data_IF_920808697070
#
_entry.id   IF_920808697070
#
_cell.length_a   1.000
_cell.length_b   1.000
_cell.length_c   1.000
_cell.angle_alpha   90.00
_cell.angle_beta   90.00
_cell.angle_gamma   90.00
#
_symmetry.space_group_name_H-M   'P 1'
#
loop_
_entity.id
_entity.type
_entity.pdbx_description
1 polymer ?
#
# COMPACT_ATOMS: atom_id res chain seq x y z
N UNK A 1 9.96 -4.30 -46.71
CA UNK A 1 10.86 -3.65 -45.70
C UNK A 1 10.06 -3.54 -44.38
N UNK A 2 9.98 -4.22 -43.40
CA UNK A 2 9.71 -4.29 -42.22
C UNK A 2 10.12 -2.72 -41.07
N UNK A 3 9.02 -1.79 -41.07
CA UNK A 3 9.46 -0.40 -40.47
C UNK A 3 10.40 -0.45 -39.54
N UNK A 4 10.35 -2.27 -38.63
CA UNK A 4 11.42 -2.13 -38.02
C UNK A 4 12.81 -1.87 -37.82
N UNK A 5 13.30 -2.04 -39.68
CA UNK A 5 14.32 -1.77 -39.95
C UNK A 5 14.79 -0.81 -39.98
N UNK A 6 14.05 0.52 -39.62
CA UNK A 6 14.76 1.79 -40.04
C UNK A 6 15.10 2.74 -38.28
N UNK A 7 14.92 2.11 -37.45
CA UNK A 7 15.58 2.71 -36.42
C UNK A 7 16.37 2.01 -35.41
N UNK A 8 17.33 1.28 -36.09
CA UNK A 8 18.52 0.31 -35.97
C UNK A 8 19.68 1.59 -36.34
N UNK A 9 20.32 2.04 -35.06
CA UNK A 9 21.18 2.57 -34.78
C UNK A 9 21.71 4.28 -34.62
N UNK A 10 21.03 4.92 -33.87
CA UNK A 10 21.12 6.28 -34.01
C UNK A 10 22.39 6.04 -33.06
N UNK A 11 23.18 6.40 -33.79
CA UNK A 11 24.87 7.13 -33.45
C UNK A 11 24.83 8.44 -32.60
N UNK A 12 24.85 8.41 -31.42
CA UNK A 12 25.47 9.14 -30.30
C UNK A 12 27.10 9.14 -29.89
N UNK A 13 27.72 8.47 -30.22
CA UNK A 13 29.10 8.08 -29.38
C UNK A 13 29.66 9.05 -29.46
N UNK A 14 30.03 9.26 -28.08
CA UNK A 14 31.06 10.32 -27.68
C UNK A 14 30.57 12.22 -27.04
N UNK A 15 28.84 11.77 -27.41
CA UNK A 15 27.89 13.32 -27.77
C UNK A 15 28.16 13.99 -26.08
N UNK A 16 28.05 14.84 -25.86
CA UNK A 16 27.70 15.68 -24.64
C UNK A 16 25.83 15.67 -24.41
N UNK A 17 25.44 15.13 -23.68
CA UNK A 17 23.75 14.66 -23.19
C UNK A 17 23.63 15.19 -22.38
N UNK A 18 24.60 15.53 -21.41
CA UNK A 18 24.09 16.13 -20.00
C UNK A 18 22.96 16.77 -19.75
N UNK A 19 22.08 15.94 -18.54
CA UNK A 19 21.01 17.21 -18.46
C UNK A 19 19.99 17.10 -19.34
N UNK A 20 19.82 16.42 -20.33
CA UNK A 20 19.01 16.11 -21.61
C UNK A 20 17.56 15.23 -21.00
N UNK A 21 16.61 15.83 -21.59
CA UNK A 21 15.07 15.23 -21.30
C UNK A 21 15.23 14.16 -22.39
N UNK A 22 15.32 12.93 -22.38
CA UNK A 22 15.19 11.46 -22.80
C UNK A 22 13.94 10.73 -22.56
N UNK A 23 13.20 10.94 -21.64
CA UNK A 23 12.05 10.40 -21.06
C UNK A 23 11.16 9.77 -22.21
N UNK A 24 10.99 8.38 -21.94
CA UNK A 24 10.15 7.85 -22.84
C UNK A 24 10.71 7.40 -24.41
N UNK A 25 12.07 7.99 -24.48
CA UNK A 25 12.77 7.78 -26.29
C UNK A 25 12.89 6.06 -26.07
N UNK A 26 12.95 6.17 -27.50
CA UNK A 26 13.17 4.91 -28.39
C UNK A 26 14.46 4.71 -28.65
N UNK A 27 14.93 4.35 -28.03
CA UNK A 27 16.55 4.35 -28.00
C UNK A 27 17.26 3.12 -28.34
N UNK A 28 16.57 2.19 -28.79
CA UNK A 28 16.84 0.18 -29.18
C UNK A 28 17.91 0.42 -29.69
N UNK A 29 19.06 -0.41 -29.37
CA UNK A 29 20.28 -0.63 -30.22
C UNK A 29 20.95 0.86 -30.31
N UNK A 30 20.69 1.14 -30.30
CA UNK A 30 21.49 2.84 -30.06
C UNK A 30 22.90 2.87 -29.51
N UNK A 31 23.95 3.69 -30.41
CA UNK A 31 25.48 3.33 -30.22
C UNK A 31 25.87 4.59 -29.38
N UNK A 32 25.41 4.50 -28.03
CA UNK A 32 25.47 5.56 -27.13
C UNK A 32 27.36 5.12 -26.15
N UNK A 33 27.99 4.90 -26.76
CA UNK A 33 29.60 4.28 -26.15
C UNK A 33 30.42 5.53 -26.11
N UNK A 34 30.82 5.68 -25.03
CA UNK A 34 31.21 7.30 -24.51
C UNK A 34 30.67 8.23 -24.08
N UNK A 35 29.50 8.23 -24.27
CA UNK A 35 28.56 9.36 -24.53
C UNK A 35 28.50 10.09 -22.79
N UNK A 36 28.40 11.48 -22.73
CA UNK A 36 28.23 11.90 -21.55
C UNK A 36 26.95 11.79 -21.31
N UNK A 37 26.04 11.02 -20.69
CA UNK A 37 24.67 11.11 -19.98
C UNK A 37 24.47 11.60 -18.80
N UNK A 38 25.33 12.28 -18.14
CA UNK A 38 25.33 12.60 -16.60
C UNK A 38 23.61 13.77 -16.38
N UNK A 39 23.27 13.23 -15.28
CA UNK A 39 21.95 14.03 -15.14
C UNK A 39 20.63 13.72 -15.85
N UNK A 40 21.17 13.03 -17.55
CA UNK A 40 20.04 12.94 -17.76
C UNK A 40 18.98 12.05 -17.50
N UNK A 41 17.82 12.60 -18.17
CA UNK A 41 16.36 11.88 -17.96
C UNK A 41 16.29 11.22 -18.52
N UNK A 42 16.34 9.84 -18.63
CA UNK A 42 16.40 8.67 -19.55
C UNK A 42 14.95 7.96 -18.92
N UNK A 43 14.23 8.24 -17.83
CA UNK A 43 13.15 7.68 -17.20
C UNK A 43 12.26 6.88 -18.60
N UNK A 44 11.87 5.47 -18.57
CA UNK A 44 10.73 4.65 -19.38
C UNK A 44 11.48 4.88 -20.52
N UNK A 45 12.72 4.73 -20.98
CA UNK A 45 13.42 5.13 -22.43
C UNK A 45 13.44 3.49 -22.51
N UNK A 46 13.32 3.53 -23.55
CA UNK A 46 13.65 1.83 -24.55
C UNK A 46 14.97 1.96 -24.68
N UNK A 47 15.77 1.36 -23.90
CA UNK A 47 17.27 1.12 -24.51
C UNK A 47 17.85 -0.32 -24.73
N UNK A 48 16.85 -1.27 -24.75
CA UNK A 48 17.36 -2.20 -25.26
C UNK A 48 18.66 -2.73 -26.19
N UNK A 49 18.99 -3.62 -26.21
CA UNK A 49 20.42 -3.71 -26.77
C UNK A 49 21.24 -2.55 -26.89
N UNK A 50 21.52 -1.51 -26.65
CA UNK A 50 22.06 -0.45 -26.34
C UNK A 50 23.36 -0.69 -26.22
N UNK A 51 24.18 -0.01 -26.61
CA UNK A 51 25.33 0.21 -26.59
C UNK A 51 26.29 1.18 -25.58
N UNK A 52 26.00 1.14 -24.32
CA UNK A 52 26.31 2.04 -23.39
C UNK A 52 28.17 1.46 -22.56
N UNK A 53 28.73 0.90 -23.43
CA UNK A 53 29.88 0.75 -23.09
C UNK A 53 30.98 2.03 -22.41
N UNK A 54 31.19 1.97 -21.75
CA UNK A 54 32.52 3.23 -21.42
C UNK A 54 31.36 4.75 -20.91
N UNK A 55 30.18 4.92 -21.20
CA UNK A 55 28.83 6.15 -21.31
C UNK A 55 29.03 6.32 -19.77
N UNK A 56 29.11 7.84 -19.76
CA UNK A 56 29.02 8.32 -18.34
C UNK A 56 27.61 9.04 -17.73
N UNK A 57 26.79 7.81 -16.81
CA UNK A 57 25.31 7.71 -16.51
C UNK A 57 25.51 8.17 -15.27
N UNK A 58 26.61 8.90 -14.72
CA UNK A 58 26.48 9.51 -13.03
C UNK A 58 25.46 10.43 -12.82
N UNK A 59 24.87 10.06 -11.95
CA UNK A 59 23.44 10.91 -11.50
C UNK A 59 21.94 10.89 -12.54
N UNK A 60 21.97 9.80 -13.49
CA UNK A 60 21.38 9.84 -14.33
C UNK A 60 20.07 9.10 -13.72
N UNK A 61 18.75 9.89 -14.46
CA UNK A 61 17.48 9.37 -13.80
C UNK A 61 17.22 8.27 -15.12
N UNK A 62 16.89 6.71 -14.68
CA UNK A 62 16.90 5.88 -15.75
C UNK A 62 15.70 4.35 -14.45
N UNK A 63 14.97 5.32 -14.30
CA UNK A 63 13.43 5.45 -13.71
C UNK A 63 12.91 3.91 -14.40
N UNK A 64 12.40 2.75 -14.65
CA UNK A 64 11.66 2.20 -15.47
C UNK A 64 12.06 2.00 -16.61
N UNK A 65 13.38 2.36 -17.26
CA UNK A 65 13.97 2.52 -18.22
C UNK A 65 14.05 0.83 -18.72
N UNK A 66 14.10 0.30 -20.05
CA UNK A 66 13.96 -0.90 -20.43
C UNK A 66 15.98 -0.98 -20.96
N UNK A 67 16.51 -1.42 -20.29
CA UNK A 67 18.16 -1.86 -20.68
C UNK A 67 18.26 -3.30 -20.90
N UNK A 68 17.15 -4.21 -21.23
CA UNK A 68 17.13 -5.32 -20.96
C UNK A 68 18.43 -5.91 -22.31
N UNK A 69 19.35 -6.65 -22.03
CA UNK A 69 20.23 -7.34 -23.41
C UNK A 69 21.24 -6.12 -23.69
N UNK A 70 20.85 -4.50 -22.99
CA UNK A 70 21.94 -3.97 -23.02
C UNK A 70 23.43 -4.01 -22.67
N UNK A 71 24.48 -3.26 -23.60
CA UNK A 71 25.96 -3.30 -23.55
C UNK A 71 26.43 -2.35 -21.88
N UNK A 72 26.66 -2.04 -20.88
CA UNK A 72 26.89 -1.20 -19.95
C UNK A 72 28.33 -1.58 -19.25
N UNK A 73 29.25 -2.72 -20.00
CA UNK A 73 30.81 -2.97 -19.53
C UNK A 73 31.19 -1.25 -19.20
N UNK A 74 31.76 -1.50 -18.17
CA UNK A 74 32.86 0.00 -17.79
C UNK A 74 31.65 1.21 -17.50
N UNK A 75 30.27 1.10 -17.85
CA UNK A 75 29.85 2.39 -17.69
C UNK A 75 30.09 2.81 -16.23
N UNK A 76 29.75 4.15 -15.90
CA UNK A 76 29.97 5.20 -14.70
C UNK A 76 28.42 5.31 -14.61
N UNK A 77 27.77 4.41 -13.34
CA UNK A 77 26.44 4.55 -13.15
C UNK A 77 26.20 5.19 -11.34
N UNK A 78 27.20 6.01 -11.09
CA UNK A 78 27.48 6.31 -9.75
C UNK A 78 26.12 6.92 -9.42
N UNK A 79 25.14 6.71 -8.52
CA UNK A 79 24.45 7.53 -7.86
C UNK A 79 22.89 7.65 -8.74
N UNK A 80 23.41 6.66 -10.29
CA UNK A 80 22.17 6.82 -10.94
C UNK A 80 20.76 5.95 -10.27
N UNK A 81 19.27 6.57 -10.79
CA UNK A 81 18.58 5.72 -10.16
C UNK A 81 17.98 5.07 -11.26
N UNK A 82 17.81 3.39 -11.00
CA UNK A 82 17.35 2.52 -11.53
C UNK A 82 16.41 2.10 -11.06
N UNK A 83 15.27 2.72 -10.08
CA UNK A 83 14.59 1.95 -9.62
C UNK A 83 13.30 1.36 -10.48
N UNK A 84 13.25 0.33 -10.39
CA UNK A 84 12.23 -0.70 -11.43
C UNK A 84 12.70 -0.84 -13.09
N UNK A 85 14.39 -0.45 -13.44
CA UNK A 85 14.73 -0.84 -14.35
C UNK A 85 14.72 -1.97 -14.80
N UNK A 86 14.75 -2.17 -15.65
CA UNK A 86 14.61 -3.96 -16.56
C UNK A 86 16.01 -3.66 -17.11
N UNK A 87 16.91 -4.55 -16.90
CA UNK A 87 18.49 -4.72 -16.80
C UNK A 87 18.83 -6.87 -16.94
N UNK A 88 17.80 -7.24 -17.67
CA UNK A 88 17.21 -8.73 -17.94
C UNK A 88 18.50 -8.70 -18.92
N UNK A 89 19.69 -9.99 -18.64
CA UNK A 89 20.56 -10.12 -19.47
C UNK A 89 21.48 -9.47 -19.88
N UNK A 90 21.45 -7.39 -19.44
CA UNK A 90 22.33 -6.83 -19.64
C UNK A 90 24.22 -7.33 -18.84
N UNK A 91 24.91 -6.56 -19.60
CA UNK A 91 26.20 -6.68 -19.65
C UNK A 91 26.49 -5.63 -18.82
N UNK A 92 27.31 -5.67 -17.52
CA UNK A 92 28.04 -4.57 -16.58
C UNK A 92 29.25 -4.76 -16.19
N UNK A 93 29.94 -5.63 -16.63
CA UNK A 93 31.35 -5.95 -16.11
C UNK A 93 31.78 -4.67 -16.16
N UNK A 94 32.44 -4.76 -14.66
CA UNK A 94 33.08 -3.58 -14.33
C UNK A 94 32.62 -2.11 -14.72
N UNK A 95 31.36 -2.20 -14.18
CA UNK A 95 30.95 -1.10 -14.30
C UNK A 95 31.02 -0.39 -12.72
N UNK A 96 30.32 1.32 -12.71
CA UNK A 96 30.31 1.59 -11.23
C UNK A 96 29.50 2.20 -11.50
N UNK A 97 28.79 1.36 -10.22
CA UNK A 97 27.20 1.71 -9.23
C UNK A 97 27.61 2.37 -8.12
N UNK A 98 28.44 2.84 -7.77
CA UNK A 98 28.49 3.27 -6.67
C UNK A 98 27.36 3.95 -6.38
N UNK A 99 27.02 3.62 -4.89
CA UNK A 99 25.27 4.55 -4.32
C UNK A 99 24.19 4.75 -5.42
N UNK A 100 24.56 4.11 -6.49
CA UNK A 100 23.56 3.62 -7.15
C UNK A 100 21.86 3.17 -6.76
N UNK A 101 20.87 3.69 -7.23
CA UNK A 101 19.72 2.85 -6.44
C UNK A 101 18.64 2.18 -7.69
N UNK A 102 18.79 0.52 -7.24
CA UNK A 102 18.47 -0.18 -8.09
C UNK A 102 17.39 -0.91 -7.12
N UNK A 103 16.03 -0.32 -6.67
CA UNK A 103 14.64 -0.72 -6.48
C UNK A 103 14.08 -1.54 -7.01
N UNK A 104 13.54 -2.42 -7.16
CA UNK A 104 12.85 -2.97 -7.41
C UNK A 104 13.32 -3.39 -9.15
N UNK A 105 14.63 -3.06 -9.34
CA UNK A 105 15.12 -3.26 -10.71
C UNK A 105 14.81 -5.35 -11.28
N UNK A 106 14.80 -5.60 -12.31
CA UNK A 106 15.21 -6.62 -12.38
C UNK A 106 16.37 -7.03 -13.29
N UNK A 107 17.54 -7.60 -12.62
CA UNK A 107 18.95 -8.02 -13.06
C UNK A 107 18.66 -9.51 -13.11
N UNK A 108 17.83 -9.90 -14.04
CA UNK A 108 17.56 -11.51 -14.39
C UNK A 108 18.82 -11.77 -15.50
N UNK A 109 19.43 -12.96 -14.94
CA UNK A 109 20.90 -13.14 -15.60
C UNK A 109 21.46 -12.01 -16.30
N UNK A 110 21.66 -11.09 -15.14
CA UNK A 110 22.64 -9.89 -16.13
C UNK A 110 24.17 -10.46 -15.47
N UNK A 111 25.07 -9.81 -16.10
CA UNK A 111 26.35 -9.96 -15.75
C UNK A 111 27.33 -8.32 -15.11
N UNK A 112 27.77 -9.25 -13.58
CA UNK A 112 27.71 -7.73 -12.67
C UNK A 112 29.75 -8.18 -12.66
N UNK A 113 29.95 -8.98 -12.97
CA UNK A 113 31.60 -9.68 -12.88
C UNK A 113 32.12 -8.38 -12.72
N UNK A 114 32.53 -7.91 -11.73
CA UNK A 114 33.83 -6.93 -11.01
C UNK A 114 33.12 -5.67 -11.14
N UNK A 115 31.98 -5.44 -10.62
CA UNK A 115 31.27 -4.13 -10.74
C UNK A 115 31.37 -3.81 -9.53
N UNK A 116 31.29 -2.23 -8.73
CA UNK A 116 31.54 -1.74 -8.30
C UNK A 116 29.92 -1.55 -7.55
N UNK A 117 28.25 -2.05 -6.70
CA UNK A 117 28.29 -2.18 -6.14
C UNK A 117 28.25 -1.29 -4.47
N UNK A 118 28.95 -0.91 -4.04
CA UNK A 118 29.05 -0.56 -2.96
C UNK A 118 28.43 0.82 -2.60
N UNK A 119 27.55 0.81 -1.74
CA UNK A 119 26.34 1.52 -0.82
C UNK A 119 24.91 1.73 -1.91
N UNK A 120 25.33 0.65 -3.30
CA UNK A 120 23.86 0.65 -3.89
C UNK A 120 22.91 0.04 -2.86
N UNK A 121 22.00 0.13 -3.55
CA UNK A 121 20.83 -0.09 -2.68
C UNK A 121 19.31 -1.05 -3.93
N UNK A 122 19.69 -2.66 -3.69
CA UNK A 122 18.88 -3.30 -4.44
C UNK A 122 17.58 -3.93 -3.73
N UNK A 123 17.10 -2.88 -2.91
CA UNK A 123 15.49 -3.51 -1.92
C UNK A 123 14.56 -4.30 -3.04
N UNK A 124 14.10 -5.37 -3.16
CA UNK A 124 13.47 -5.66 -3.45
C UNK A 124 14.04 -5.85 -5.25
N UNK A 125 14.85 -6.11 -5.66
CA UNK A 125 15.81 -6.55 -6.95
C UNK A 125 15.50 -7.23 -6.97
N UNK A 126 15.55 -8.20 -8.75
CA UNK A 126 15.60 -10.00 -8.45
C UNK A 126 16.97 -9.82 -9.51
N UNK A 127 17.73 -10.70 -8.75
CA UNK A 127 19.11 -11.08 -9.09
C UNK A 127 19.07 -12.66 -9.42
N UNK A 128 18.08 -13.22 -10.14
CA UNK A 128 17.53 -14.66 -10.59
C UNK A 128 18.64 -14.84 -11.31
N UNK A 129 19.40 -16.16 -11.26
CA UNK A 129 20.89 -16.28 -12.62
C UNK A 129 21.91 -15.19 -12.65
N UNK A 130 21.76 -14.10 -11.88
CA UNK A 130 22.56 -13.04 -12.15
C UNK A 130 23.92 -13.43 -11.52
N UNK A 131 25.12 -12.65 -12.21
CA UNK A 131 26.75 -13.31 -11.89
C UNK A 131 27.37 -12.02 -11.34
N UNK A 132 27.45 -12.03 -10.44
CA UNK A 132 27.80 -11.23 -8.97
C UNK A 132 29.67 -11.16 -8.43
N UNK A 133 30.61 -12.11 -9.88
CA UNK A 133 31.86 -12.44 -8.95
C UNK A 133 32.71 -11.50 -9.17
N UNK A 134 33.19 -11.52 -8.27
CA UNK A 134 34.37 -10.10 -7.66
C UNK A 134 33.87 -8.74 -7.86
N UNK A 135 32.63 -8.70 -7.72
CA UNK A 135 31.42 -7.45 -7.52
C UNK A 135 31.92 -7.07 -6.04
N UNK A 136 32.06 -5.56 -5.69
CA UNK A 136 32.17 -5.05 -5.14
C UNK A 136 30.48 -5.12 -3.59
N UNK A 137 30.55 -5.20 -2.38
CA UNK A 137 29.09 -5.21 -2.39
C UNK A 137 28.74 -4.67 -0.77
N UNK A 138 30.31 -4.16 -0.37
CA UNK A 138 30.11 -3.18 0.93
C UNK A 138 28.97 -2.18 1.18
N UNK A 139 28.26 -2.14 2.22
CA UNK A 139 27.29 -1.46 2.25
C UNK A 139 26.28 -1.11 1.38
N UNK A 140 26.15 -2.62 0.55
CA UNK A 140 24.42 -2.89 0.30
C UNK A 140 23.75 -3.24 0.39
N UNK A 141 22.34 -2.82 0.36
CA UNK A 141 21.75 -3.27 0.58
C UNK A 141 20.39 -4.17 0.00
N UNK A 142 20.54 -5.71 0.39
CA UNK A 142 19.55 -6.24 -0.25
C UNK A 142 18.30 -6.71 0.34
N UNK A 143 17.73 -5.92 1.04
CA UNK A 143 16.67 -6.23 2.11
C UNK A 143 15.42 -6.75 0.65
N UNK A 144 15.06 -7.90 1.02
CA UNK A 144 14.19 -8.42 0.55
C UNK A 144 14.32 -8.49 -1.55
N UNK A 145 15.48 -8.37 -1.67
CA UNK A 145 15.97 -8.79 -3.20
C UNK A 145 15.21 -9.90 -3.28
N UNK A 146 15.45 -10.88 -4.37
CA UNK A 146 15.60 -12.14 -4.46
C UNK A 146 16.49 -12.95 -5.37
N UNK A 147 16.79 -13.58 -5.42
CA UNK A 147 18.04 -14.54 -6.04
C UNK A 147 17.80 -16.10 -5.81
N UNK A 148 18.24 -16.41 -6.88
CA UNK A 148 18.16 -17.98 -7.23
C UNK A 148 19.84 -19.30 -7.13
N UNK A 149 19.36 -20.19 -7.17
CA UNK A 149 20.35 -21.48 -7.34
C UNK A 149 21.57 -21.12 -8.48
N UNK A 150 21.13 -20.46 -9.26
CA UNK A 150 21.66 -19.98 -10.62
C UNK A 150 22.82 -18.50 -10.51
N UNK A 151 22.39 -17.72 -9.48
CA UNK A 151 22.76 -16.78 -9.13
C UNK A 151 24.26 -16.70 -8.25
N UNK A 152 25.22 -16.30 -9.07
CA UNK A 152 26.44 -16.26 -8.13
C UNK A 152 26.81 -14.97 -7.68
N UNK A 153 27.28 -14.93 -6.24
CA UNK A 153 28.10 -14.16 -5.39
C UNK A 153 29.46 -13.92 -5.16
N UNK A 154 30.05 -13.10 -4.84
CA UNK A 154 31.50 -12.69 -4.11
C UNK A 154 31.41 -14.03 -3.60
N UNK A 155 32.38 -14.91 -2.96
CA UNK A 155 32.50 -16.10 -1.92
C UNK A 155 32.72 -15.47 -0.90
N UNK A 156 33.30 -14.54 0.15
CA UNK A 156 32.82 -14.14 1.40
C UNK A 156 31.16 -13.19 1.45
N UNK A 157 30.05 -13.36 0.61
CA UNK A 157 29.20 -12.52 0.36
C UNK A 157 27.91 -13.95 0.89
N UNK A 158 27.33 -13.43 2.14
CA UNK A 158 26.32 -14.21 2.34
C UNK A 158 24.41 -13.41 2.33
N UNK A 159 23.85 -13.77 1.04
CA UNK A 159 23.34 -13.02 0.66
C UNK A 159 21.88 -13.04 1.34
N UNK A 160 21.54 -13.89 2.00
CA UNK A 160 20.48 -14.21 3.02
C UNK A 160 20.81 -13.33 4.39
N UNK A 161 21.67 -13.06 4.99
CA UNK A 161 22.27 -12.53 6.13
C UNK A 161 22.30 -10.74 5.79
N UNK A 162 22.37 -10.69 4.41
CA UNK A 162 22.13 -9.31 3.78
C UNK A 162 20.59 -8.93 3.64
N UNK A 163 19.44 -9.82 3.71
CA UNK A 163 18.10 -9.70 3.68
C UNK A 163 17.66 -10.71 2.81
N UNK A 164 18.89 -11.03 1.80
CA UNK A 164 17.72 -11.26 0.37
C UNK A 164 17.09 -12.71 0.19
N UNK A 165 16.52 -13.05 -0.33
CA UNK A 165 15.32 -14.10 -0.39
C UNK A 165 15.74 -15.19 -1.54
N UNK A 166 16.04 -16.30 -0.80
CA UNK A 166 16.30 -17.69 -1.74
C UNK A 166 14.75 -17.94 -2.90
N UNK A 167 14.76 -18.19 -3.82
CA UNK A 167 13.38 -18.09 -4.73
C UNK A 167 14.22 -19.89 -5.23
N UNK A 168 13.65 -21.04 -4.78
CA UNK A 168 14.26 -22.17 -4.91
C UNK A 168 12.49 -22.84 -5.08
N UNK A 169 12.54 -24.12 -5.26
CA UNK A 169 11.78 -25.50 -5.55
C UNK A 169 11.46 -25.77 -3.52
N UNK A 170 10.30 -25.98 -3.12
CA UNK A 170 9.95 -25.85 -1.90
C UNK A 170 10.41 -24.38 -0.83
N UNK A 171 10.62 -23.59 -1.33
CA UNK A 171 10.87 -22.50 -0.42
C UNK A 171 9.63 -21.89 0.14
N UNK A 172 10.24 -21.57 1.40
CA UNK A 172 9.14 -21.02 2.48
C UNK A 172 9.56 -19.38 2.46
N UNK A 173 8.29 -18.74 1.98
CA UNK A 173 8.29 -17.44 1.13
C UNK A 173 6.52 -16.67 1.94
N UNK A 174 6.00 -17.44 2.83
CA UNK A 174 5.02 -16.57 3.41
C UNK A 174 4.48 -15.84 4.05
N UNK A 175 4.01 -14.94 3.33
CA UNK A 175 3.04 -13.64 3.68
C UNK A 175 4.16 -12.64 2.95
N UNK A 176 4.89 -12.89 2.17
CA UNK A 176 6.17 -12.21 1.46
C UNK A 176 5.71 -10.53 0.79
N UNK A 177 6.22 -9.54 0.54
CA UNK A 177 6.12 -9.11 -0.68
C UNK A 177 6.44 -8.77 -1.64
N UNK A 178 6.01 -9.24 -2.54
CA UNK A 178 6.44 -9.77 -3.93
C UNK A 178 6.03 -8.72 -5.04
N UNK A 179 5.09 -7.47 -4.60
CA UNK A 179 4.52 -6.78 -5.79
C UNK A 179 5.55 -6.43 -6.75
N UNK A 180 4.83 -6.28 -8.29
CA UNK A 180 5.53 -5.92 -9.10
C UNK A 180 6.90 -6.47 -8.89
N UNK A 181 7.42 -7.64 -8.02
CA UNK A 181 8.64 -8.62 -8.96
C UNK A 181 8.51 -9.36 -10.13
N UNK A 182 9.81 -8.90 -11.03
CA UNK A 182 9.96 -9.77 -12.15
C UNK A 182 10.24 -11.61 -11.45
N UNK A 183 9.12 -12.36 -11.89
CA UNK A 183 9.14 -13.77 -11.10
C UNK A 183 9.22 -14.57 -12.41
N UNK A 184 9.85 -13.99 -14.26
CA UNK A 184 9.49 -14.74 -15.16
C UNK A 184 10.45 -15.78 -15.08
N UNK A 185 10.26 -17.08 -15.24
CA UNK A 185 10.39 -18.46 -15.74
C UNK A 185 11.31 -18.95 -14.16
N UNK A 186 11.04 -18.38 -13.21
CA UNK A 186 11.35 -18.50 -11.97
C UNK A 186 10.76 -20.29 -11.34
N UNK A 187 11.85 -20.70 -10.88
CA UNK A 187 10.89 -22.09 -10.38
C UNK A 187 10.87 -22.00 -8.45
N UNK A 188 9.63 -22.30 -8.60
CA UNK A 188 8.56 -22.40 -6.72
C UNK A 188 8.33 -23.22 -6.99
N UNK A 189 8.39 -24.66 -7.59
CA UNK A 189 7.82 -25.59 -7.34
C UNK A 189 7.67 -26.03 -5.75
N UNK A 190 6.59 -26.89 -5.73
CA UNK A 190 6.16 -27.17 -4.32
C UNK A 190 6.55 -25.78 -3.39
N UNK A 191 6.65 -24.58 -3.48
CA UNK A 191 6.81 -23.43 -2.44
C UNK A 191 6.08 -22.79 -1.94
N UNK A 192 5.93 -22.81 -0.33
CA UNK A 192 4.98 -22.19 0.26
C UNK A 192 4.67 -20.45 0.24
N UNK A 193 3.78 -19.81 -0.45
CA UNK A 193 3.61 -19.18 -0.62
C UNK A 193 2.27 -18.37 -0.17
N UNK A 194 2.40 -18.86 1.19
CA UNK A 194 1.11 -18.06 1.48
C UNK A 194 0.79 -16.87 2.01
N UNK A 195 -0.29 -16.42 1.84
CA UNK A 195 -0.61 -14.82 1.82
C UNK A 195 0.27 -13.75 1.45
N UNK A 196 1.35 -14.37 0.42
CA UNK A 196 2.50 -13.68 -0.40
C UNK A 196 1.50 -12.63 -1.15
N UNK A 197 2.06 -11.23 -0.94
CA UNK A 197 1.17 -10.34 -2.48
C UNK A 197 2.17 -10.94 -3.56
N UNK A 198 1.64 -11.02 -4.63
CA UNK A 198 2.05 -10.98 -5.77
C UNK A 198 1.62 -10.04 -6.78
N UNK A 199 0.68 -9.16 -6.27
CA UNK A 199 0.10 -7.63 -6.97
C UNK A 199 0.67 -7.57 -8.40
N UNK A 200 0.59 -7.21 -9.25
CA UNK A 200 1.56 -6.85 -10.21
C UNK A 200 3.00 -7.70 -11.02
N UNK A 201 2.93 -8.66 -9.98
CA UNK A 201 4.03 -9.61 -10.77
C UNK A 201 4.24 -10.08 -11.52
N UNK A 202 5.28 -10.18 -12.34
CA UNK A 202 5.35 -10.87 -13.40
C UNK A 202 5.77 -12.71 -13.47
N UNK A 203 4.87 -13.51 -13.55
CA UNK A 203 5.53 -14.93 -13.09
C UNK A 203 4.90 -15.68 -14.34
N UNK A 204 5.32 -14.90 -15.77
CA UNK A 204 5.49 -15.51 -17.08
C UNK A 204 6.14 -16.83 -17.33
N UNK A 205 5.77 -18.06 -17.57
CA UNK A 205 6.48 -18.78 -17.35
C UNK A 205 7.05 -19.51 -15.95
N UNK A 206 6.69 -19.13 -14.75
CA UNK A 206 6.86 -19.76 -13.83
C UNK A 206 6.47 -21.33 -13.88
N UNK A 207 7.17 -22.06 -13.13
CA UNK A 207 7.18 -23.24 -12.25
C UNK A 207 6.48 -23.06 -10.89
N UNK A 208 5.39 -23.27 -10.85
CA UNK A 208 4.71 -23.08 -9.59
C UNK A 208 3.63 -24.13 -9.37
N UNK A 209 4.01 -25.76 -9.89
CA UNK A 209 3.76 -26.71 -9.71
C UNK A 209 3.35 -27.29 -7.93
N UNK A 210 2.58 -27.48 -7.33
CA UNK A 210 2.47 -28.16 -6.20
C UNK A 210 3.00 -27.10 -5.25
N UNK A 211 2.54 -25.71 -5.83
CA UNK A 211 3.26 -24.64 -4.92
C UNK A 211 1.70 -23.95 -3.71
N UNK A 212 1.69 -23.49 -2.84
CA UNK A 212 1.02 -23.49 -2.42
C UNK A 212 0.73 -21.92 -2.20
N UNK A 213 -0.14 -20.97 -2.83
CA UNK A 213 -0.55 -19.55 -2.96
C UNK A 213 -2.06 -19.49 -1.88
N UNK A 214 -2.01 -20.40 -1.26
CA UNK A 214 -3.40 -19.72 -0.14
C UNK A 214 -3.30 -18.64 0.32
N UNK A 215 -4.37 -17.54 0.33
CA UNK A 215 -4.73 -16.45 0.94
C UNK A 215 -3.68 -15.38 -0.23
N UNK A 216 -3.04 -16.04 -0.79
CA UNK A 216 -2.45 -14.71 -1.82
C UNK A 216 -2.41 -13.71 -2.82
N UNK A 217 -2.10 -12.65 -2.88
CA UNK A 217 -2.90 -11.52 -3.71
C UNK A 217 -2.16 -11.82 -5.14
N UNK A 218 -3.00 -11.96 -6.08
CA UNK A 218 -2.43 -12.53 -7.79
C UNK A 218 -3.54 -11.36 -8.29
N UNK A 219 -3.61 -10.29 -7.75
CA UNK A 219 -4.49 -8.95 -8.62
C UNK A 219 -3.11 -8.32 -9.59
N UNK A 220 -3.94 -8.42 -10.92
CA UNK A 220 -2.70 -8.08 -11.93
C UNK A 220 -1.57 -9.02 -12.33
N UNK A 221 -1.68 -9.89 -11.38
CA UNK A 221 -0.05 -10.65 -12.08
C UNK A 221 -0.74 -11.34 -13.15
N UNK A 222 1.08 -11.41 -14.14
CA UNK A 222 0.63 -12.50 -15.02
C UNK A 222 1.47 -13.60 -15.24
N UNK A 223 0.32 -14.65 -15.31
CA UNK A 223 0.23 -16.00 -14.69
C UNK A 223 0.44 -16.46 -16.11
N UNK A 224 0.73 -16.07 -17.14
CA UNK A 224 0.87 -16.34 -18.57
C UNK A 224 1.95 -17.63 -18.42
N UNK A 225 1.75 -18.42 -19.32
CA UNK A 225 2.89 -19.59 -19.52
C UNK A 225 3.28 -20.72 -18.31
N UNK A 226 2.81 -20.06 -17.20
CA UNK A 226 2.77 -20.57 -15.66
C UNK A 226 2.36 -22.11 -15.33
N UNK A 227 3.23 -22.86 -14.99
CA UNK A 227 3.06 -24.35 -14.60
C UNK A 227 2.17 -24.02 -13.75
N UNK A 228 0.67 -24.35 -13.19
CA UNK A 228 0.34 -24.56 -11.95
C UNK A 228 -0.63 -25.66 -11.68
N UNK A 229 0.31 -27.37 -12.17
CA UNK A 229 -0.03 -28.09 -11.83
C UNK A 229 -0.21 -28.37 -10.35
N UNK A 230 -1.26 -28.88 -9.63
CA UNK A 230 -1.57 -28.84 -8.22
C UNK A 230 -1.63 -28.26 -7.20
N UNK A 231 -1.26 -26.55 -7.97
CA UNK A 231 -1.15 -25.54 -7.25
C UNK A 231 -2.38 -25.33 -6.35
N UNK A 232 -2.28 -24.75 -5.11
CA UNK A 232 -3.31 -24.21 -4.23
C UNK A 232 -3.43 -23.12 -4.18
N UNK A 233 -4.45 -23.14 -4.67
CA UNK A 233 -5.19 -21.26 -4.94
C UNK A 233 -6.35 -21.11 -3.92
N UNK A 234 -6.37 -21.70 -2.85
CA UNK A 234 -7.78 -21.50 -1.78
C UNK A 234 -7.89 -20.07 -1.46
N UNK A 235 -8.92 -19.20 -1.32
CA UNK A 235 -8.62 -17.86 -0.75
C UNK A 235 -7.90 -16.79 -1.37
N UNK A 236 -7.03 -17.63 -2.60
CA UNK A 236 -6.06 -16.70 -3.47
C UNK A 236 -6.98 -15.13 -3.80
N UNK A 237 -6.42 -14.30 -4.21
CA UNK A 237 -7.46 -13.58 -4.45
C UNK A 237 -6.84 -12.66 -5.93
N UNK A 238 -7.57 -12.52 -7.14
CA UNK A 238 -7.33 -11.73 -7.72
C UNK A 238 -8.39 -10.91 -8.71
N UNK A 239 -7.35 -10.44 -9.94
CA UNK A 239 -8.61 -9.33 -10.33
C UNK A 239 -8.62 -9.20 -11.80
N UNK A 240 -9.19 -9.15 -12.76
CA UNK A 240 -9.94 -8.55 -14.10
C UNK A 240 -8.30 -8.50 -14.77
N UNK A 241 -7.33 -7.84 -14.19
CA UNK A 241 -6.32 -7.55 -14.85
C UNK A 241 -5.12 -8.85 -14.74
N UNK A 242 -5.71 -9.62 -14.02
CA UNK A 242 -4.62 -11.04 -13.47
C UNK A 242 -4.78 -11.61 -14.88
N UNK A 243 -3.62 -12.39 -15.60
CA UNK A 243 -3.41 -13.03 -16.60
C UNK A 243 -3.08 -14.63 -16.58
N UNK A 244 -3.66 -15.64 -16.13
CA UNK A 244 -3.84 -17.00 -16.41
C UNK A 244 -3.56 -17.38 -17.70
N UNK A 245 -2.40 -18.84 -17.48
CA UNK A 245 -2.53 -19.71 -18.64
C UNK A 245 -3.60 -20.13 -18.93
N UNK A 246 -3.56 -20.18 -20.27
CA UNK A 246 -4.63 -20.62 -21.08
C UNK A 246 -5.03 -22.02 -20.59
N UNK A 247 -6.57 -22.35 -20.49
CA UNK A 247 -7.22 -23.33 -19.90
C UNK A 247 -7.34 -23.23 -18.03
N UNK A 248 -6.84 -22.44 -17.93
CA UNK A 248 -6.87 -22.02 -16.32
C UNK A 248 -8.12 -21.43 -15.71
N UNK A 249 -9.03 -22.01 -15.10
CA UNK A 249 -9.92 -21.42 -14.63
C UNK A 249 -10.11 -20.73 -13.37
N UNK A 250 -9.88 -19.93 -12.03
CA UNK A 250 -9.31 -19.57 -11.36
C UNK A 250 -10.73 -19.80 -10.33
N UNK A 251 -11.78 -19.65 -10.45
CA UNK A 251 -13.00 -19.72 -9.80
C UNK A 251 -13.26 -21.18 -8.92
N UNK A 252 -12.97 -22.08 -10.21
CA UNK A 252 -13.00 -23.21 -9.54
C UNK A 252 -11.73 -24.30 -8.67
N UNK A 253 -10.67 -23.04 -7.98
CA UNK A 253 -9.60 -23.53 -7.51
C UNK A 253 -9.79 -22.81 -6.53
N UNK A 254 -10.91 -22.18 -5.89
CA UNK A 254 -11.25 -21.91 -4.41
C UNK A 254 -10.36 -20.27 -4.24
N UNK A 255 -9.94 -19.81 -5.14
CA UNK A 255 -9.82 -18.18 -5.26
C UNK A 255 -10.74 -17.75 -6.05
N UNK A 256 -10.69 -16.40 -5.26
CA UNK A 256 -11.69 -15.13 -5.01
C UNK A 256 -11.62 -14.00 -6.40
N UNK A 257 -12.28 -13.46 -7.02
CA UNK A 257 -12.04 -12.36 -8.03
C UNK A 257 -12.63 -11.15 -7.05
N UNK A 258 -11.66 -10.29 -7.07
CA UNK A 258 -11.79 -8.83 -6.89
C UNK A 258 -11.97 -8.16 -7.71
N UNK A 259 -13.41 -7.02 -7.66
CA UNK A 259 -13.85 -6.44 -8.57
C UNK A 259 -14.65 -5.74 -8.08
N UNK A 260 -15.05 -4.62 -8.77
CA UNK A 260 -16.08 -3.66 -8.23
C UNK A 260 -17.31 -4.31 -8.49
N UNK A 261 -18.57 -4.41 -7.51
CA UNK A 261 -19.98 -5.17 -7.51
C UNK A 261 -19.86 -6.48 -7.45
N UNK A 262 -18.58 -7.02 -7.10
CA UNK A 262 -18.30 -8.13 -6.62
C UNK A 262 -19.06 -8.79 -5.65
N UNK A 263 -19.69 -10.11 -5.89
CA UNK A 263 -20.36 -10.56 -4.17
C UNK A 263 -19.19 -11.33 -3.24
N UNK A 264 -18.85 -10.91 -2.37
CA UNK A 264 -18.20 -11.51 -1.42
C UNK A 264 -18.73 -12.11 0.08
N UNK A 265 -20.08 -11.94 -0.43
CA UNK A 265 -20.78 -12.44 0.78
C UNK A 265 -20.35 -13.45 2.46
N UNK A 266 -19.94 -13.38 2.91
CA UNK A 266 -20.18 -14.15 4.34
C UNK A 266 -18.70 -14.91 4.13
N UNK A 267 -17.79 -14.35 2.65
CA UNK A 267 -16.63 -15.15 3.09
C UNK A 267 -15.52 -14.68 4.16
N UNK A 268 -14.71 -15.98 4.11
CA UNK A 268 -13.37 -15.59 5.54
C UNK A 268 -12.09 -15.17 4.21
N UNK A 269 -11.92 -13.56 4.37
CA UNK A 269 -11.02 -13.68 3.66
C UNK A 269 -9.45 -12.99 4.61
N UNK A 270 -9.58 -13.80 5.82
CA UNK A 270 -8.58 -13.11 6.68
C UNK A 270 -7.07 -13.65 6.06
N UNK A 271 -6.54 -12.73 6.55
CA UNK A 271 -5.23 -12.61 6.37
C UNK A 271 -4.72 -12.22 4.80
N UNK A 272 -5.85 -12.21 3.42
CA UNK A 272 -5.59 -11.56 2.07
C UNK A 272 -4.83 -10.29 2.23
N UNK A 273 -4.15 -9.89 1.13
CA UNK A 273 -3.87 -8.59 1.44
C UNK A 273 -4.65 -8.14 -0.25
N UNK A 274 -5.28 -6.79 0.34
CA UNK A 274 -6.37 -6.36 -0.61
C UNK A 274 -6.17 -4.99 -1.20
N UNK A 275 -4.78 -4.80 -0.71
CA UNK A 275 -3.82 -3.66 -0.88
C UNK A 275 -4.41 -2.88 -2.62
N UNK A 276 -4.52 -1.87 -2.61
CA UNK A 276 -4.71 -1.13 -3.91
C UNK A 276 -5.81 -1.79 -5.26
N UNK A 277 -6.85 -2.65 -4.02
CA UNK A 277 -7.72 -3.29 -5.10
C UNK A 277 -8.84 -2.34 -5.29
N UNK A 278 -9.59 -2.35 -6.74
CA UNK A 278 -10.98 -1.76 -6.52
C UNK A 278 -11.74 -2.69 -6.09
N UNK A 279 -12.93 -2.52 -5.15
CA UNK A 279 -14.07 -3.30 -4.47
C UNK A 279 -15.07 -2.15 -4.16
N UNK A 280 -15.45 -1.19 -5.32
CA UNK A 280 -16.27 0.03 -5.30
C UNK A 280 -17.57 -0.85 -5.53
N UNK A 281 -18.92 -0.44 -4.65
CA UNK A 281 -19.80 -1.25 -4.97
C UNK A 281 -19.71 -2.76 -4.81
N UNK A 282 -18.57 -3.26 -3.84
CA UNK A 282 -19.29 -4.74 -3.79
C UNK A 282 -19.95 -5.09 -2.38
N UNK A 283 -20.52 -6.58 -2.85
CA UNK A 283 -21.12 -6.70 -1.59
C UNK A 283 -20.43 -7.53 -0.81
N UNK A 284 -20.02 -6.91 0.66
CA UNK A 284 -18.75 -7.71 1.72
C UNK A 284 -19.84 -7.67 2.93
N UNK A 285 -21.51 -8.01 3.03
CA UNK A 285 -22.05 -8.02 3.81
C UNK A 285 -21.78 -9.40 4.65
N UNK A 286 -21.08 -9.53 6.17
CA UNK A 286 -20.96 -10.45 6.95
C UNK A 286 -19.75 -11.06 6.34
N UNK A 287 -18.95 -10.75 5.83
CA UNK A 287 -17.39 -10.98 5.68
C UNK A 287 -16.52 -11.11 6.65
N UNK A 288 -15.52 -11.58 6.53
CA UNK A 288 -14.97 -11.97 7.54
C UNK A 288 -13.53 -11.11 7.25
N UNK A 289 -12.93 -9.71 7.28
CA UNK A 289 -11.84 -9.17 6.91
C UNK A 289 -10.70 -8.93 8.15
N UNK A 290 -11.08 -9.58 9.17
CA UNK A 290 -10.24 -9.58 9.99
C UNK A 290 -8.85 -9.46 9.66
N UNK A 291 -7.87 -8.78 10.36
CA UNK A 291 -6.49 -8.06 9.86
C UNK A 291 -6.13 -8.34 8.64
N UNK A 292 -7.04 -8.21 7.78
CA UNK A 292 -6.80 -7.88 6.21
C UNK A 292 -5.85 -6.37 6.13
N UNK A 293 -5.41 -6.36 4.75
CA UNK A 293 -4.82 -5.52 4.60
C UNK A 293 -5.69 -4.77 3.08
N UNK A 294 -6.09 -3.35 3.81
CA UNK A 294 -7.07 -2.46 2.69
C UNK A 294 -6.60 -1.60 2.52
N UNK A 295 -5.37 -1.32 2.42
CA UNK A 295 -5.14 -0.09 2.27
C UNK A 295 -4.99 0.64 0.61
N UNK A 296 -5.29 2.09 0.49
CA UNK A 296 -5.75 2.54 -0.44
C UNK A 296 -6.62 1.68 -1.25
N UNK A 297 -7.54 0.78 -0.64
CA UNK A 297 -8.29 0.34 -1.59
C UNK A 297 -9.87 1.31 -1.88
N UNK A 298 -10.32 1.12 -2.79
CA UNK A 298 -11.29 1.48 -3.18
C UNK A 298 -12.81 0.87 -3.13
N UNK A 299 -13.74 1.29 -1.92
CA UNK A 299 -14.70 0.42 -1.29
C UNK A 299 -15.65 1.29 -1.08
N UNK A 300 -15.72 2.20 -2.35
CA UNK A 300 -16.84 3.72 -2.29
C UNK A 300 -18.11 2.46 -2.62
N UNK A 301 -19.12 2.84 -1.95
CA UNK A 301 -20.95 2.53 -2.04
C UNK A 301 -20.91 0.82 -1.75
N UNK A 302 -19.48 0.29 -1.23
CA UNK A 302 -19.60 -1.09 -0.77
C UNK A 302 -20.55 -1.46 0.38
N UNK A 303 -21.60 -2.52 0.34
CA UNK A 303 -22.00 -2.78 1.10
C UNK A 303 -21.20 -3.67 2.21
N UNK A 304 -21.24 -3.19 3.49
CA UNK A 304 -20.22 -3.94 4.38
C UNK A 304 -21.05 -4.28 5.35
N UNK A 305 -22.55 -4.69 5.84
CA UNK A 305 -23.14 -5.05 6.75
C UNK A 305 -23.08 -5.92 7.51
N UNK A 306 -22.66 -5.87 8.87
CA UNK A 306 -22.24 -6.66 9.84
C UNK A 306 -20.59 -7.47 9.38
N UNK A 307 -19.88 -6.71 8.43
CA UNK A 307 -18.91 -7.03 8.73
C UNK A 307 -17.72 -7.10 9.33
N UNK A 308 -16.92 -8.07 9.63
CA UNK A 308 -15.76 -8.11 10.73
C UNK A 308 -14.40 -7.57 10.41
N UNK A 309 -14.00 -6.53 10.89
CA UNK A 309 -12.82 -6.17 10.58
C UNK A 309 -11.66 -5.51 11.69
N UNK A 310 -12.10 -6.60 12.82
CA UNK A 310 -11.37 -6.23 13.77
C UNK A 310 -9.56 -6.32 13.47
N UNK A 311 -8.56 -5.52 13.71
CA UNK A 311 -7.30 -4.94 13.27
C UNK A 311 -6.97 -4.73 11.75
N UNK A 312 -7.89 -4.85 10.79
CA UNK A 312 -7.89 -4.38 9.42
C UNK A 312 -7.41 -3.13 9.18
N UNK A 313 -6.35 -3.22 8.11
CA UNK A 313 -5.38 -1.38 7.75
C UNK A 313 -6.31 -1.46 6.62
N UNK A 314 -7.23 -0.04 6.43
CA UNK A 314 -7.95 0.88 6.11
C UNK A 314 -7.69 2.08 5.68
N UNK A 315 -6.03 2.26 6.58
CA UNK A 315 -5.66 3.64 6.24
C UNK A 315 -5.62 3.93 4.61
N UNK A 316 -6.09 5.59 4.52
CA UNK A 316 -6.31 6.15 3.25
C UNK A 316 -7.30 5.65 2.46
N UNK A 317 -7.92 4.65 2.54
CA UNK A 317 -9.39 3.61 2.02
C UNK A 317 -10.69 4.99 1.44
N UNK A 318 -10.86 4.67 0.60
CA UNK A 318 -11.70 5.38 0.13
C UNK A 318 -13.49 4.44 0.37
N UNK A 319 -14.13 4.76 1.23
CA UNK A 319 -15.45 4.98 1.67
C UNK A 319 -16.39 5.38 1.73
N UNK A 320 -16.63 6.34 0.48
CA UNK A 320 -17.91 7.02 0.05
C UNK A 320 -18.87 6.25 -0.10
N UNK A 321 -19.76 6.32 1.06
CA UNK A 321 -21.14 6.22 0.60
C UNK A 321 -21.04 5.06 0.80
N UNK A 322 -20.77 4.02 1.53
CA UNK A 322 -20.39 2.65 2.20
C UNK A 322 -21.89 2.29 3.24
N UNK A 323 -22.05 0.92 3.04
CA UNK A 323 -22.77 1.02 4.26
C UNK A 323 -22.27 -0.24 4.92
N UNK A 324 -21.42 0.36 6.26
CA UNK A 324 -21.12 -0.30 7.25
C UNK A 324 -21.90 -0.41 8.98
N UNK A 325 -23.17 -0.48 8.43
CA UNK A 325 -24.48 -1.18 9.42
C UNK A 325 -24.31 -1.88 10.31
N UNK A 326 -23.61 -1.54 11.66
CA UNK A 326 -23.17 -3.14 12.99
C UNK A 326 -21.97 -3.67 12.49
N UNK A 327 -21.24 -2.96 11.43
CA UNK A 327 -19.50 -3.55 11.52
C UNK A 327 -19.05 -3.62 12.68
N UNK A 328 -18.29 -4.78 12.84
CA UNK A 328 -17.15 -4.95 13.95
C UNK A 328 -16.10 -4.18 13.67
N UNK A 329 -15.49 -2.79 13.82
CA UNK A 329 -14.58 -1.87 13.53
C UNK A 329 -13.15 -2.10 14.46
N UNK A 330 -13.17 -3.06 15.55
CA UNK A 330 -12.18 -3.19 16.79
C UNK A 330 -11.14 -2.60 15.98
N UNK A 331 -10.35 -1.60 16.57
CA UNK A 331 -8.96 -1.70 16.95
C UNK A 331 -8.42 -1.13 15.17
N UNK A 332 -9.53 -0.72 14.30
CA UNK A 332 -9.20 -0.88 13.23
C UNK A 332 -8.38 0.32 12.51
N UNK A 333 -7.57 0.42 11.75
CA UNK A 333 -6.63 1.84 11.51
C UNK A 333 -7.60 2.44 10.14
N UNK A 334 -8.10 3.62 10.11
CA UNK A 334 -8.59 4.35 9.33
C UNK A 334 -8.28 5.58 9.28
N UNK A 335 -6.87 5.91 9.48
CA UNK A 335 -6.44 7.26 9.83
C UNK A 335 -5.72 7.83 7.71
N UNK A 336 -6.48 8.69 7.68
CA UNK A 336 -6.73 9.88 6.71
C UNK A 336 -8.05 8.82 5.75
N UNK A 337 -8.36 7.72 6.38
CA UNK A 337 -9.57 7.45 5.24
C UNK A 337 -10.47 8.36 5.21
N UNK A 338 -11.23 8.64 4.08
CA UNK A 338 -12.78 9.44 3.62
C UNK A 338 -14.16 8.46 3.80
N UNK A 339 -14.41 8.94 4.51
CA UNK A 339 -15.71 8.39 5.29
C UNK A 339 -16.86 9.01 5.05
N UNK A 340 -16.90 9.81 3.91
CA UNK A 340 -18.25 11.22 3.52
C UNK A 340 -19.34 10.26 3.51
N UNK A 341 -20.56 10.44 4.11
CA UNK A 341 -21.81 10.03 3.99
C UNK A 341 -21.87 7.92 3.89
N UNK A 342 -20.74 7.86 5.26
CA UNK A 342 -20.76 6.34 4.97
C UNK A 342 -22.09 5.95 6.56
N UNK A 343 -22.69 4.98 6.30
CA UNK A 343 -23.59 4.43 7.29
C UNK A 343 -22.67 3.55 8.16
N UNK A 344 -22.49 4.20 9.31
CA UNK A 344 -21.98 3.46 10.57
C UNK A 344 -22.79 3.45 11.67
N UNK A 345 -23.88 3.53 11.50
CA UNK A 345 -25.11 3.46 12.32
C UNK A 345 -24.95 1.37 12.93
N UNK A 346 -25.16 1.79 14.66
CA UNK A 346 -24.76 0.78 15.49
C UNK A 346 -23.20 -0.14 15.46
N UNK A 347 -22.21 0.40 14.66
CA UNK A 347 -21.15 -0.08 14.32
C UNK A 347 -20.31 0.13 15.37
N UNK A 348 -19.50 -0.93 15.35
CA UNK A 348 -18.57 -0.87 16.92
C UNK A 348 -16.58 -0.25 16.33
N UNK A 349 -16.22 0.66 16.80
CA UNK A 349 -15.35 1.08 16.26
C UNK A 349 -14.31 1.31 17.80
N UNK A 350 -14.50 0.46 18.39
CA UNK A 350 -13.84 1.12 19.54
C UNK A 350 -12.45 0.49 20.00
N UNK A 351 -11.48 1.42 20.03
CA UNK A 351 -10.22 1.78 19.93
C UNK A 351 -9.50 1.67 18.57
N UNK A 352 -10.13 2.20 17.37
CA UNK A 352 -10.44 2.47 16.23
C UNK A 352 -9.29 3.32 15.59
N UNK A 353 -8.44 4.00 15.42
CA UNK A 353 -7.54 4.99 15.05
C UNK A 353 -8.29 5.73 13.65
N UNK A 354 -9.26 6.68 13.98
CA UNK A 354 -9.80 7.78 12.52
C UNK A 354 -9.10 8.73 12.52
N UNK A 355 -7.81 8.76 12.77
CA UNK A 355 -7.04 10.14 13.31
C UNK A 355 -7.07 10.83 11.39
N UNK A 356 -7.24 12.31 11.72
CA UNK A 356 -7.08 13.05 10.15
C UNK A 356 -7.91 12.43 9.34
N UNK A 357 -8.94 11.17 9.32
CA UNK A 357 -10.02 10.62 8.48
C UNK A 357 -11.16 11.93 8.10
N UNK A 358 -12.22 11.68 7.25
CA UNK A 358 -13.09 12.75 7.11
C UNK A 358 -14.50 11.90 7.02
N UNK A 359 -15.21 12.27 7.94
CA UNK A 359 -16.33 11.82 8.63
C UNK A 359 -17.78 12.93 8.19
N UNK A 360 -17.24 13.43 7.13
CA UNK A 360 -18.57 14.29 7.03
C UNK A 360 -19.30 13.79 6.19
N UNK A 361 -20.81 14.05 6.66
CA UNK A 361 -22.18 13.57 6.36
C UNK A 361 -22.40 12.06 6.79
N UNK A 362 -21.52 11.87 7.73
CA UNK A 362 -21.20 10.25 8.18
C UNK A 362 -22.46 10.20 9.14
N UNK A 363 -22.95 9.19 9.13
CA UNK A 363 -24.13 8.66 9.93
C UNK A 363 -23.38 7.48 11.25
N UNK A 364 -23.26 8.11 12.22
CA UNK A 364 -22.77 7.00 13.60
C UNK A 364 -23.79 7.24 14.60
N UNK A 365 -25.02 7.01 14.31
CA UNK A 365 -26.28 6.50 15.41
C UNK A 365 -25.68 5.65 16.18
N UNK A 366 -26.02 5.57 17.38
CA UNK A 366 -25.46 4.78 18.28
C UNK A 366 -24.65 3.87 18.06
N UNK A 367 -23.62 4.42 17.57
CA UNK A 367 -21.96 3.60 17.04
C UNK A 367 -21.40 4.02 18.61
N UNK A 368 -20.50 2.37 18.93
CA UNK A 368 -19.76 2.24 20.01
C UNK A 368 -18.11 2.57 19.15
N UNK A 369 -17.33 4.16 20.12
CA UNK A 369 -16.40 4.81 19.79
C UNK A 369 -15.33 4.31 20.69
N UNK A 370 -15.27 3.81 22.18
CA UNK A 370 -14.79 3.54 23.24
C UNK A 370 -13.32 3.84 23.13
N UNK A 371 -12.46 4.70 23.56
CA UNK A 371 -10.96 4.42 23.27
C UNK A 371 -10.25 4.87 21.80
N UNK A 372 -11.53 5.16 20.78
CA UNK A 372 -10.92 5.93 19.84
C UNK A 372 -10.54 6.82 19.44
N UNK A 373 -9.57 6.55 18.24
CA UNK A 373 -8.91 8.28 18.18
C UNK A 373 -8.84 8.94 17.03
N UNK A 374 -9.72 9.94 17.01
CA UNK A 374 -10.33 11.21 16.30
C UNK A 374 -9.67 12.37 16.06
N UNK A 375 -8.19 12.50 16.61
CA UNK A 375 -7.33 13.36 16.52
C UNK A 375 -7.51 14.37 15.12
N UNK A 376 -7.80 15.37 15.27
CA UNK A 376 -7.67 15.74 13.72
C UNK A 376 -8.88 15.72 12.69
N UNK A 377 -9.68 14.79 12.92
CA UNK A 377 -10.50 14.48 11.70
C UNK A 377 -11.38 15.50 12.01
N UNK A 378 -12.10 15.17 10.91
CA UNK A 378 -13.25 16.20 10.20
C UNK A 378 -14.87 15.56 10.38
N UNK A 379 -15.39 16.13 11.45
CA UNK A 379 -16.76 15.67 11.75
C UNK A 379 -17.78 16.54 11.47
N UNK A 380 -17.19 17.55 10.41
CA UNK A 380 -18.74 18.47 10.04
C UNK A 380 -19.96 17.68 9.81
N UNK A 381 -21.09 18.20 10.76
CA UNK A 381 -22.19 18.21 10.31
C UNK A 381 -22.67 16.16 10.27
N UNK A 382 -21.65 15.18 11.17
CA UNK A 382 -21.61 14.27 11.25
C UNK A 382 -22.99 14.08 12.34
N UNK A 383 -23.76 13.35 12.54
CA UNK A 383 -25.04 12.40 13.44
C UNK A 383 -24.44 11.70 14.34
N UNK A 384 -24.54 11.90 15.36
CA UNK A 384 -23.65 10.89 16.51
C UNK A 384 -24.35 10.26 17.69
N UNK A 385 -26.07 10.69 17.13
CA UNK A 385 -27.04 10.74 18.02
C UNK A 385 -26.98 9.34 18.90
N UNK A 386 -26.91 9.05 19.99
CA UNK A 386 -26.88 7.90 21.02
C UNK A 386 -25.56 7.16 21.10
N UNK A 387 -24.31 8.26 20.10
CA UNK A 387 -22.92 7.18 20.23
C UNK A 387 -21.96 7.23 21.27
N UNK A 388 -21.26 6.33 22.56
CA UNK A 388 -20.55 6.41 22.79
C UNK A 388 -18.90 6.72 22.39
N UNK A 389 -18.60 7.61 22.64
CA UNK A 389 -17.24 8.00 22.66
C UNK A 389 -16.48 8.26 24.13
N UNK A 390 -17.19 7.64 24.85
CA UNK A 390 -16.50 7.39 26.51
C UNK A 390 -14.66 7.38 26.27
N UNK A 391 -13.87 7.71 27.09
CA UNK A 391 -12.43 7.97 26.69
C UNK A 391 -11.81 7.83 25.65
N UNK A 392 -12.53 8.66 24.15
CA UNK A 392 -12.19 8.65 22.84
C UNK A 392 -11.25 9.67 23.03
N UNK A 393 -10.26 10.35 21.80
CA UNK A 393 -9.34 11.17 21.83
C UNK A 393 -10.20 12.35 20.34
N UNK A 394 -10.45 13.01 20.26
CA UNK A 394 -11.41 14.05 20.16
C UNK A 394 -10.12 15.76 19.53
N UNK A 395 -8.52 15.64 20.32
CA UNK A 395 -8.37 16.60 19.93
C UNK A 395 -8.20 17.07 18.45
N UNK A 396 -8.21 18.94 18.62
CA UNK A 396 -8.02 19.61 17.01
C UNK A 396 -9.08 18.76 15.90
N UNK A 397 -10.20 17.99 16.60
CA UNK A 397 -11.17 17.58 15.48
C UNK A 397 -12.03 18.95 15.32
N UNK A 398 -12.84 18.84 13.91
CA UNK A 398 -14.10 19.57 13.61
C UNK A 398 -15.19 19.24 13.59
N UNK A 399 -15.99 19.55 14.77
CA UNK A 399 -17.11 18.75 14.97
C UNK A 399 -18.18 19.86 14.50
N UNK A 400 -18.16 21.01 13.85
CA UNK A 400 -19.11 22.34 13.68
C UNK A 400 -20.18 21.91 12.97
N UNK A 401 -21.42 22.19 13.73
CA UNK A 401 -22.62 21.66 13.15
C UNK A 401 -23.13 20.48 13.63
N UNK A 402 -22.21 19.19 14.45
CA UNK A 402 -22.78 17.59 14.67
C UNK A 402 -23.70 17.76 15.25
N UNK A 403 -24.50 16.92 15.58
CA UNK A 403 -26.09 16.40 16.04
C UNK A 403 -25.42 15.14 16.98
N UNK A 404 -25.17 16.02 18.86
CA UNK A 404 -24.22 15.27 19.65
C UNK A 404 -25.62 14.65 20.59
N UNK A 405 -26.61 14.91 20.00
CA UNK A 405 -28.08 14.23 20.90
C UNK A 405 -27.92 12.91 21.90
N UNK A 406 -27.34 12.75 22.73
CA UNK A 406 -27.34 11.80 23.92
C UNK A 406 -26.12 10.77 23.60
N UNK A 407 -25.12 11.66 23.35
CA UNK A 407 -24.13 11.22 23.20
C UNK A 407 -23.40 11.19 24.73
N UNK A 408 -22.32 9.88 24.72
CA UNK A 408 -21.60 9.81 25.87
C UNK A 408 -20.39 10.14 25.59
N UNK A 409 -19.50 11.04 26.04
CA UNK A 409 -18.16 11.62 25.87
C UNK A 409 -17.51 11.76 27.28
N UNK A 410 -17.70 10.75 28.36
CA UNK A 410 -17.44 10.74 29.53
C UNK A 410 -15.38 10.32 29.26
N UNK A 411 -14.93 11.18 30.00
CA UNK A 411 -13.50 11.05 30.32
C UNK A 411 -12.82 11.40 28.54
N UNK A 412 -13.71 11.81 27.52
CA UNK A 412 -13.03 11.98 26.48
C UNK A 412 -11.77 13.07 26.24
N UNK A 413 -11.21 13.12 25.57
CA UNK A 413 -9.77 14.54 25.50
C UNK A 413 -10.59 15.36 23.96
N UNK A 414 -11.34 16.41 24.49
CA UNK A 414 -11.39 17.87 23.40
C UNK A 414 -11.25 18.54 23.57
N UNK A 415 -9.84 18.52 23.99
CA UNK A 415 -8.22 19.59 23.74
C UNK A 415 -8.65 20.35 22.49
N UNK A 416 -8.69 21.90 22.14
CA UNK A 416 -8.66 22.46 21.31
C UNK A 416 -10.07 21.78 20.03
N UNK A 417 -10.97 21.56 20.42
CA UNK A 417 -11.92 21.11 19.07
C UNK A 417 -12.76 21.90 19.08
N UNK A 418 -12.98 22.40 17.12
CA UNK A 418 -14.32 23.19 17.15
C UNK A 418 -16.19 22.56 17.82
N UNK A 419 -16.67 22.79 18.23
CA UNK A 419 -17.84 22.46 18.57
C UNK A 419 -19.15 23.53 18.02
N UNK A 420 -18.49 24.31 17.45
CA UNK A 420 -19.67 25.89 17.36
C UNK A 420 -20.59 25.34 16.65
N UNK A 421 -21.68 25.69 16.36
CA UNK A 421 -22.71 25.45 16.25
C UNK A 421 -23.57 24.01 16.23
N UNK A 422 -23.11 23.11 17.39
CA UNK A 422 -23.09 21.63 17.22
C UNK A 422 -24.83 21.64 18.42
N UNK A 423 -25.32 20.69 18.20
CA UNK A 423 -26.41 20.36 18.78
C UNK A 423 -26.01 19.23 20.10
N UNK A 424 -26.06 20.14 21.43
CA UNK A 424 -25.31 19.38 22.59
C UNK A 424 -26.08 18.56 23.69
N UNK A 425 -27.87 18.16 22.77
CA UNK A 425 -29.12 17.37 23.72
C UNK A 425 -28.41 16.47 24.68
N UNK A 426 -28.43 16.20 25.79
CA UNK A 426 -28.62 15.38 27.00
C UNK A 426 -27.21 14.62 26.52
N UNK A 427 -26.09 15.31 26.76
CA UNK A 427 -24.56 15.29 26.43
C UNK A 427 -23.57 14.81 27.80
N UNK A 428 -23.23 13.76 27.89
CA UNK A 428 -22.96 13.53 28.72
C UNK A 428 -21.12 13.70 28.51
N UNK A 429 -20.66 14.41 29.47
CA UNK A 429 -19.10 15.19 29.46
C UNK A 429 -18.33 15.21 30.80
N UNK A 430 -18.99 14.00 31.39
CA UNK A 430 -18.87 14.01 32.78
C UNK A 430 -17.12 13.74 33.09
N UNK A 431 -16.06 14.52 33.42
CA UNK A 431 -14.52 14.27 33.67
C UNK A 431 -13.84 14.34 31.74
N UNK A 432 -14.64 14.92 30.75
CA UNK A 432 -14.09 15.00 29.86
C UNK A 432 -13.30 16.70 30.07
N UNK A 433 -12.20 16.24 29.00
CA UNK A 433 -11.27 17.81 29.00
C UNK A 433 -11.24 18.35 27.41
N UNK A 434 -12.35 19.45 27.91
CA UNK A 434 -12.33 20.40 26.84
C UNK A 434 -11.43 22.06 27.05
N UNK A 435 -10.37 21.94 27.57
CA UNK A 435 -9.18 23.19 27.29
C UNK A 435 -9.27 23.86 25.79
N UNK A 436 -9.08 24.77 25.77
CA UNK A 436 -9.51 25.43 25.04
C UNK A 436 -10.41 25.05 23.52
N UNK A 437 -11.50 24.34 23.46
CA UNK A 437 -12.52 24.02 22.81
C UNK A 437 -13.41 25.30 22.40
N UNK A 438 -13.95 25.84 21.17
CA UNK A 438 -14.73 26.28 21.16
C UNK A 438 -16.13 25.81 20.65
N UNK A 439 -16.80 26.41 21.90
CA UNK A 439 -18.22 26.03 21.90
C UNK A 439 -18.88 27.01 21.57
N UNK A 440 -18.67 28.18 20.51
CA UNK A 440 -19.37 29.22 20.14
C UNK A 440 -20.75 28.71 19.47
N UNK A 441 -22.01 29.33 20.23
CA UNK A 441 -23.17 29.22 19.61
C UNK A 441 -23.58 27.53 19.40
N UNK A 442 -23.19 27.39 20.10
CA UNK A 442 -23.45 25.94 20.69
C UNK A 442 -24.78 25.50 21.26
N UNK A 443 -25.71 24.61 21.02
CA UNK A 443 -26.88 24.22 21.92
C UNK A 443 -26.82 23.63 23.19
N UNK A 444 -26.60 23.41 24.44
CA UNK A 444 -26.19 23.02 25.17
C UNK A 444 -27.71 23.14 26.18
N UNK A 445 -28.40 21.87 26.13
CA UNK A 445 -29.24 21.59 26.63
C UNK A 445 -29.40 20.34 27.56
N UNK A 446 -29.39 19.98 29.09
CA UNK A 446 -29.48 19.01 29.63
C UNK A 446 -28.03 18.14 29.81
N UNK A 447 -26.97 18.75 29.84
CA UNK A 447 -25.26 18.44 29.37
C UNK A 447 -24.84 18.06 30.64
N UNK A 448 -24.07 17.27 31.02
CA UNK A 448 -23.95 16.78 32.30
C UNK A 448 -22.25 16.78 32.34
N UNK A 449 -21.23 18.11 33.25
CA UNK A 449 -20.18 18.61 32.98
C UNK A 449 -19.56 18.29 34.63
N UNK A 450 -19.72 17.11 35.23
CA UNK A 450 -18.93 16.92 36.78
C UNK A 450 -18.31 16.83 36.32
N UNK A 451 -16.91 17.24 37.16
CA UNK A 451 -15.51 16.98 36.64
C UNK A 451 -14.68 17.48 35.07
N UNK A 452 -15.54 18.00 34.80
CA UNK A 452 -15.04 18.58 33.00
C UNK A 452 -14.34 19.80 33.02
N UNK A 453 -13.27 19.47 32.21
CA UNK A 453 -11.73 20.62 32.39
C UNK A 453 -12.16 21.32 31.84
N UNK A 454 -12.99 22.87 31.70
CA UNK A 454 -13.23 24.40 30.91
C UNK A 454 -12.14 25.37 30.64
N UNK A 455 -10.63 24.89 31.30
CA UNK A 455 -10.03 26.41 31.44
C UNK A 455 -10.07 26.64 29.44
N UNK A 456 -9.77 27.68 29.13
CA UNK A 456 -9.48 28.40 27.92
C UNK A 456 -10.72 28.24 27.09
N UNK A 457 -11.77 27.63 27.40
CA UNK A 457 -13.09 27.32 25.96
C UNK A 457 -13.54 28.51 26.15
N UNK A 458 -14.14 28.75 25.16
CA UNK A 458 -14.80 29.61 24.17
C UNK A 458 -16.40 29.25 24.34
N UNK A 459 -17.15 29.88 25.38
CA UNK A 459 -18.79 30.09 25.45
C UNK A 459 -19.44 31.29 25.24
N UNK A 460 -18.99 31.32 23.95
CA UNK A 460 -19.75 32.98 23.84
C UNK A 460 -20.97 32.08 22.66
N UNK A 461 -21.98 33.53 22.98
CA UNK A 461 -23.09 32.70 22.14
C UNK A 461 -24.22 31.31 22.69
N UNK A 462 -23.31 30.70 23.82
CA UNK A 462 -24.15 29.56 23.89
C UNK A 462 -25.26 29.39 24.71
N UNK A 463 -26.60 28.61 24.43
CA UNK A 463 -27.77 28.98 24.80
C UNK A 463 -27.63 28.01 26.57
N UNK A 464 -27.59 27.91 27.69
CA UNK A 464 -27.71 27.48 28.41
C UNK A 464 -29.06 27.19 29.14
N UNK A 465 -29.50 26.20 29.59
CA UNK A 465 -30.66 25.64 30.41
C UNK A 465 -30.18 26.27 31.62
N UNK A 466 -31.82 25.85 32.35
CA UNK A 466 -31.34 26.76 34.29
C UNK A 466 -31.32 25.11 34.74
N UNK A 467 -31.08 24.31 34.04
CA UNK A 467 -31.14 22.40 34.75
C UNK A 467 -29.60 22.45 34.73
N UNK A 468 -28.57 22.95 34.68
CA UNK A 468 -27.19 22.74 34.94
C UNK A 468 -26.43 21.97 36.07
N UNK A 469 -27.22 21.75 36.87
CA UNK A 469 -26.50 21.21 38.46
C UNK A 469 -27.85 20.28 38.75
N UNK A 470 -27.46 18.77 38.39
CA UNK A 470 -27.99 17.68 39.02
C UNK A 470 -29.18 16.90 38.70
N UNK A 471 -29.36 15.96 38.12
CA UNK A 471 -30.05 15.04 37.95
C UNK A 471 -29.27 13.45 37.73
N UNK A 472 -29.88 12.78 38.98
CA UNK A 472 -28.95 11.44 38.81
C UNK A 472 -30.09 10.68 37.52
N UNK A 473 -28.96 9.76 36.54
CA UNK A 473 -29.33 8.73 35.93
C UNK A 473 -30.13 7.90 36.24
N UNK A 474 -31.64 8.11 35.96
CA UNK A 474 -32.47 7.30 36.01
C UNK A 474 -32.24 5.82 35.04
N UNK A 475 -31.86 5.03 35.52
CA UNK A 475 -31.30 3.14 34.72
C UNK A 475 -33.07 2.85 34.20
N UNK A 476 -32.86 2.84 32.18
CA UNK A 476 -33.63 1.97 31.90
C UNK A 476 -32.79 0.88 30.71
#
# INVERSE_FOLDING_TARGET
>A
MNVGDFLNRLDLRGQALKGINLSGAELRGANLRGTDLRETNLSEAILRYADLIEANLTLANLRGADLAESFLNLANLTRADLTGAVLREATLVGSELFGANLQQASLIKANLVGANLQQANLTRANLSGADLRGSQLIDTILDKAVYNNRTVFPNDIDPAAMGALLLAPNASLPGLNLSMVDLTGVDLKGADLRRTNLCDAILFGAKLDRANLTGANLSGADLREANLSGTILEKAVYSNKTLFSEGIDPSVTGAYLIAPNVSLQGLNLTGADLNGSDLSGANLSGTNLSSVNLKNVDLSRASMKKAFLKGANLEGTDLRGADLTGAILHQVNLISADLRGVDLTRADLSGANLSNADLRETDLTGATLLFANLSGADLRGVDLTKADLSGAKLNEADLRKADLMRVNLEGADLTEVDLSEAHLFRVNLRGANLKGANLKGANFKLVFLTDAYLSETDLTDVELSPSFFEMPLESE
#
